data_IF_982399923697
#
_entry.id   IF_982399923697
#
_cell.length_a   1.000
_cell.length_b   1.000
_cell.length_c   1.000
_cell.angle_alpha   90.00
_cell.angle_beta   90.00
_cell.angle_gamma   90.00
#
_symmetry.space_group_name_H-M   'P 1'
#
loop_
_entity.id
_entity.type
_entity.pdbx_description
1 polymer ?
#
# COMPACT_ATOMS: atom_id res chain seq x y z
N UNK A 1 29.16 56.02 -44.81
CA UNK A 1 27.96 56.23 -43.68
C UNK A 1 27.91 54.91 -43.15
N UNK A 2 29.24 54.80 -42.32
CA UNK A 2 29.08 55.04 -40.75
C UNK A 2 28.67 54.30 -39.24
N UNK A 3 29.68 54.03 -38.79
CA UNK A 3 29.32 53.57 -37.32
C UNK A 3 29.35 52.29 -36.76
N UNK A 4 29.55 51.28 -36.06
CA UNK A 4 29.67 50.93 -35.49
C UNK A 4 28.88 50.86 -34.31
N UNK A 5 28.35 49.65 -33.33
CA UNK A 5 27.70 49.45 -32.39
C UNK A 5 27.67 48.32 -31.41
N UNK A 6 28.80 48.25 -30.16
CA UNK A 6 28.84 47.04 -29.71
C UNK A 6 27.67 47.63 -28.41
N UNK A 7 26.93 46.52 -28.23
CA UNK A 7 25.78 46.56 -26.76
C UNK A 7 26.50 45.03 -25.64
N UNK A 8 26.72 46.06 -24.48
CA UNK A 8 27.60 44.73 -23.71
C UNK A 8 26.40 44.93 -22.47
N UNK A 9 26.24 43.69 -21.66
CA UNK A 9 25.78 43.48 -20.74
C UNK A 9 24.04 43.78 -20.40
N UNK A 10 23.93 42.35 -19.76
CA UNK A 10 22.89 42.90 -18.14
C UNK A 10 22.98 41.34 -17.68
N UNK A 11 23.58 40.70 -16.79
CA UNK A 11 23.74 39.74 -15.83
C UNK A 11 22.13 40.32 -14.91
N UNK A 12 21.20 39.20 -14.86
CA UNK A 12 20.59 39.35 -14.06
C UNK A 12 21.08 38.12 -12.74
N UNK A 13 21.08 38.65 -11.78
CA UNK A 13 21.05 37.46 -10.53
C UNK A 13 19.67 36.69 -10.06
N UNK A 14 20.43 35.20 -9.85
CA UNK A 14 19.25 34.52 -9.15
C UNK A 14 19.15 34.79 -7.73
N UNK A 15 18.33 35.59 -7.22
CA UNK A 15 17.91 35.82 -5.66
C UNK A 15 17.28 34.23 -5.01
N UNK A 16 17.67 33.69 -4.33
CA UNK A 16 17.10 32.70 -3.13
C UNK A 16 15.92 33.44 -3.07
N UNK A 17 14.44 32.82 -3.04
CA UNK A 17 13.25 33.16 -2.31
C UNK A 17 13.09 31.65 -1.59
N UNK A 18 13.36 31.63 -0.21
CA UNK A 18 12.91 30.16 1.04
C UNK A 18 10.88 30.87 0.56
N UNK A 19 10.38 30.14 -0.18
CA UNK A 19 9.01 30.72 0.79
C UNK A 19 8.43 29.42 1.83
N UNK A 20 8.10 30.42 3.15
CA UNK A 20 7.88 30.02 4.08
C UNK A 20 6.65 29.46 3.99
N UNK A 21 6.57 28.26 3.93
CA UNK A 21 5.43 27.66 4.54
C UNK A 21 4.93 28.08 5.92
N UNK A 22 3.90 28.92 6.23
CA UNK A 22 3.03 29.21 7.46
C UNK A 22 2.00 27.38 7.42
N UNK A 23 2.54 27.16 8.54
CA UNK A 23 1.66 25.60 9.13
C UNK A 23 0.54 26.54 9.69
N UNK A 24 -0.65 26.46 8.99
CA UNK A 24 -2.11 26.84 9.83
C UNK A 24 -2.22 25.66 10.65
N UNK A 25 -2.60 25.46 11.59
CA UNK A 25 -2.88 24.48 12.33
C UNK A 25 -4.54 24.35 12.10
N UNK A 26 -4.33 22.79 11.61
CA UNK A 26 -6.18 22.08 11.19
C UNK A 26 -6.39 21.15 12.71
N UNK A 27 -7.09 21.34 13.03
CA UNK A 27 -7.86 20.85 13.92
C UNK A 27 -7.76 19.70 14.03
N UNK A 28 -6.88 18.97 14.66
CA UNK A 28 -6.41 17.32 14.76
C UNK A 28 -7.23 16.55 15.19
N UNK A 29 -8.21 15.86 13.74
CA UNK A 29 -9.09 14.83 14.16
C UNK A 29 -8.36 13.57 14.94
N UNK A 30 -8.96 13.00 16.19
CA UNK A 30 -7.69 12.23 16.79
C UNK A 30 -7.78 10.88 16.18
N UNK A 31 -8.01 10.40 14.97
CA UNK A 31 -7.20 9.69 13.95
C UNK A 31 -6.14 10.59 12.89
N UNK A 32 -6.25 11.75 13.23
CA UNK A 32 -4.39 12.40 12.68
C UNK A 32 -3.67 12.18 13.65
N UNK A 33 -3.97 11.86 14.95
CA UNK A 33 -2.67 11.51 15.69
C UNK A 33 -2.34 10.32 16.21
N UNK A 34 -2.47 9.28 15.32
CA UNK A 34 -2.26 7.54 15.44
C UNK A 34 -0.91 7.41 14.99
N UNK A 35 -0.11 6.98 15.73
CA UNK A 35 1.38 7.14 15.16
C UNK A 35 1.44 5.50 14.10
N UNK A 36 0.41 5.19 13.97
CA UNK A 36 1.09 3.63 13.05
C UNK A 36 0.27 3.88 11.40
N UNK A 37 -0.42 5.93 11.46
CA UNK A 37 -1.01 5.89 10.71
C UNK A 37 0.20 6.99 10.10
N UNK A 38 1.25 7.31 10.71
CA UNK A 38 2.51 8.47 10.13
C UNK A 38 3.48 7.32 9.94
N UNK A 39 3.50 7.38 8.57
CA UNK A 39 4.32 6.18 7.51
C UNK A 39 5.85 6.84 6.76
N UNK A 40 5.86 8.46 7.01
CA UNK A 40 6.89 9.30 6.28
C UNK A 40 8.73 8.46 6.73
N UNK A 41 8.65 7.97 7.74
CA UNK A 41 9.65 7.60 8.42
C UNK A 41 9.87 6.78 9.14
N UNK A 42 10.85 6.15 10.30
CA UNK A 42 10.83 5.25 10.81
C UNK A 42 10.16 4.96 11.52
N UNK A 43 9.25 3.38 11.80
CA UNK A 43 8.21 2.88 12.79
C UNK A 43 8.85 3.77 14.28
N UNK A 44 7.74 5.23 15.04
CA UNK A 44 8.23 5.47 15.80
C UNK A 44 7.49 4.62 17.55
N UNK A 45 8.12 3.48 17.77
CA UNK A 45 7.61 2.49 18.53
C UNK A 45 7.60 3.20 20.13
N UNK A 46 8.04 4.05 20.68
CA UNK A 46 8.02 5.01 21.57
C UNK A 46 6.59 5.85 21.97
N UNK A 47 6.05 5.75 20.68
CA UNK A 47 4.63 6.69 20.94
C UNK A 47 3.63 5.62 20.49
N UNK A 48 4.07 4.01 20.57
CA UNK A 48 2.68 3.33 19.85
C UNK A 48 2.09 2.48 21.18
N UNK A 49 0.89 2.51 21.61
CA UNK A 49 0.16 2.08 22.66
C UNK A 49 -0.70 0.92 22.13
N UNK A 50 -1.29 0.07 22.58
CA UNK A 50 -1.95 -0.97 22.40
C UNK A 50 -3.52 -0.49 21.68
N UNK A 51 -3.90 1.03 22.19
CA UNK A 51 -4.87 1.25 21.98
C UNK A 51 -5.35 2.02 20.58
N UNK A 52 -3.66 2.07 19.88
CA UNK A 52 -4.14 2.55 18.82
C UNK A 52 -4.11 1.18 17.18
N UNK A 53 -3.79 0.21 17.80
CA UNK A 53 -3.30 -0.97 16.76
C UNK A 53 -5.13 -0.68 16.40
N UNK A 54 -6.34 -1.32 17.04
CA UNK A 54 -7.42 -1.82 16.10
C UNK A 54 -7.84 -0.32 15.11
N UNK A 55 -8.03 0.81 15.82
CA UNK A 55 -8.40 2.14 15.21
C UNK A 55 -7.73 2.04 13.75
N UNK A 56 -6.24 2.19 14.22
CA UNK A 56 -5.68 2.45 12.53
C UNK A 56 -5.50 1.16 11.62
N UNK A 57 -5.81 -0.11 12.19
CA UNK A 57 -5.53 -1.29 11.10
C UNK A 57 -7.27 -1.19 10.93
N UNK A 58 -8.63 -0.74 11.32
CA UNK A 58 -9.51 -0.34 10.50
C UNK A 58 -9.76 0.73 9.63
N UNK A 59 -8.96 1.69 9.93
CA UNK A 59 -8.35 2.57 8.85
C UNK A 59 -7.84 2.51 7.76
N UNK A 60 -6.84 1.90 8.10
CA UNK A 60 -6.32 1.01 6.92
C UNK A 60 -6.89 0.38 6.20
N UNK A 61 -7.22 -0.77 6.38
CA UNK A 61 -8.12 -1.64 6.23
C UNK A 61 -9.47 -1.24 5.25
N UNK A 62 -10.29 -0.23 5.17
CA UNK A 62 -10.94 0.46 4.74
C UNK A 62 -10.43 1.43 3.49
N UNK A 63 -9.50 2.05 3.54
CA UNK A 63 -8.80 2.38 2.57
C UNK A 63 -8.12 1.88 1.49
N UNK A 64 -7.19 0.50 2.08
CA UNK A 64 -7.02 -0.49 1.22
C UNK A 64 -8.10 -0.95 0.24
N UNK A 65 -9.17 -1.05 1.07
CA UNK A 65 -10.40 -2.22 0.32
C UNK A 65 -10.94 -0.78 -0.98
N UNK A 66 -11.27 0.63 -0.23
CA UNK A 66 -11.65 1.36 -1.40
C UNK A 66 -10.36 1.53 -2.68
N UNK A 67 -8.97 1.90 -2.29
CA UNK A 67 -8.52 1.79 -3.31
C UNK A 67 -8.32 0.55 -4.28
N UNK A 68 -8.26 -0.76 -3.65
CA UNK A 68 -8.07 -1.65 -4.48
C UNK A 68 -9.36 -2.03 -5.72
N UNK A 69 -10.93 -1.58 -4.90
CA UNK A 69 -11.89 -1.58 -5.82
C UNK A 69 -12.01 -0.61 -6.76
N UNK A 70 -11.02 0.57 -6.38
CA UNK A 70 -10.63 1.99 -7.42
C UNK A 70 -9.90 0.87 -8.89
N UNK A 71 -8.97 0.46 -8.44
CA UNK A 71 -7.95 -0.19 -9.18
C UNK A 71 -8.61 -1.59 -9.78
N UNK A 72 -9.50 -1.84 -9.70
CA UNK A 72 -10.25 -3.06 -10.58
C UNK A 72 -11.30 -2.55 -11.65
N UNK A 73 -11.78 -1.34 -10.74
CA UNK A 73 -12.91 -0.88 -12.24
C UNK A 73 -12.09 -0.05 -13.21
N UNK A 74 -10.54 0.37 -13.36
CA UNK A 74 -9.97 1.14 -14.45
C UNK A 74 -8.95 -0.32 -14.62
N UNK A 75 -9.02 -1.45 -14.61
CA UNK A 75 -7.72 -2.75 -14.87
C UNK A 75 -8.41 -3.35 -15.83
N UNK A 76 -8.24 -3.72 -16.80
CA UNK A 76 -8.32 -4.37 -18.35
C UNK A 76 -7.30 -5.48 -18.39
N UNK A 77 -7.66 -6.70 -18.81
CA UNK A 77 -6.72 -7.81 -18.61
C UNK A 77 -5.94 -7.68 -20.26
N UNK A 78 -6.96 -7.20 -21.21
CA UNK A 78 -6.19 -6.70 -22.51
C UNK A 78 -5.91 -5.66 -23.24
N UNK A 79 -5.08 -4.91 -21.80
CA UNK A 79 -4.59 -3.10 -22.17
C UNK A 79 -3.56 -3.45 -20.73
N UNK A 80 -3.89 -4.11 -19.60
CA UNK A 80 -3.07 -3.81 -18.58
C UNK A 80 -1.60 -3.82 -18.87
N UNK A 81 -0.74 -3.15 -18.24
CA UNK A 81 0.59 -3.38 -18.38
C UNK A 81 1.21 -3.71 -16.80
N UNK A 82 2.40 -3.96 -16.90
CA UNK A 82 2.96 -4.12 -15.42
C UNK A 82 2.81 -2.93 -14.17
N UNK A 83 3.16 -1.70 -14.87
CA UNK A 83 2.82 -0.50 -13.65
C UNK A 83 1.32 0.11 -13.54
N UNK A 84 0.59 -0.94 -14.10
CA UNK A 84 -0.30 0.11 -13.81
C UNK A 84 -1.14 -1.70 -12.65
N UNK A 85 -0.23 -2.88 -12.53
CA UNK A 85 -0.73 -3.55 -11.54
C UNK A 85 0.43 -3.84 -10.50
N UNK A 86 1.07 -4.30 -10.64
CA UNK A 86 2.41 -4.29 -9.56
C UNK A 86 2.70 -3.31 -8.53
N UNK A 87 3.32 -2.08 -9.28
CA UNK A 87 3.15 -1.35 -8.26
C UNK A 87 1.97 -0.86 -7.63
N UNK A 88 1.11 -0.75 -8.37
CA UNK A 88 -0.35 0.00 -7.33
C UNK A 88 -0.75 -1.00 -6.41
N UNK A 89 -0.32 -1.82 -6.87
CA UNK A 89 -0.76 -3.21 -6.01
C UNK A 89 -0.07 -3.39 -4.54
N UNK A 90 1.17 -2.61 -4.26
CA UNK A 90 2.33 -2.88 -3.43
C UNK A 90 1.74 -1.33 -2.97
N UNK A 91 1.49 -0.33 -3.32
CA UNK A 91 0.82 1.00 -2.74
C UNK A 91 -0.25 1.19 -2.10
N UNK A 92 -1.31 0.09 -2.50
CA UNK A 92 -2.64 0.29 -1.91
C UNK A 92 -2.33 -0.83 -0.88
N UNK A 93 -1.30 -1.94 -1.06
CA UNK A 93 -0.93 -2.74 0.20
C UNK A 93 -0.22 -1.95 1.51
N UNK A 94 0.95 -1.21 0.95
CA UNK A 94 2.20 -1.14 1.91
C UNK A 94 1.63 -0.71 3.18
N UNK A 95 0.22 0.40 3.34
CA UNK A 95 0.05 1.13 4.41
C UNK A 95 -0.32 -0.09 5.90
N UNK A 96 -1.10 -0.85 5.38
CA UNK A 96 -1.42 -1.76 6.12
C UNK A 96 -0.52 -2.49 6.67
N UNK A 97 0.22 -3.13 5.14
CA UNK A 97 1.66 -4.18 5.86
C UNK A 97 2.56 -3.47 6.82
N UNK A 98 2.95 -2.26 6.41
CA UNK A 98 3.58 -1.21 7.45
C UNK A 98 3.01 -1.28 9.23
N UNK A 99 1.91 -0.96 9.24
CA UNK A 99 1.36 -0.88 10.43
C UNK A 99 1.54 -2.29 11.26
N UNK A 100 1.03 -3.35 10.19
CA UNK A 100 0.77 -5.04 10.55
C UNK A 100 1.66 -5.30 11.05
N UNK A 101 2.73 -4.91 10.32
CA UNK A 101 4.13 -5.35 10.63
C UNK A 101 5.02 -4.72 11.96
N UNK A 102 4.70 -3.26 12.27
CA UNK A 102 4.62 -2.84 13.36
C UNK A 102 4.28 -3.23 14.83
N UNK A 103 3.37 -3.89 14.85
CA UNK A 103 2.47 -4.10 15.45
C UNK A 103 2.93 -5.75 15.55
N UNK A 104 3.02 -6.69 14.82
CA UNK A 104 3.78 -8.01 14.86
C UNK A 104 4.97 -8.07 15.39
N UNK A 105 5.87 -6.97 15.22
CA UNK A 105 7.02 -6.65 15.99
C UNK A 105 6.88 -6.19 17.69
N UNK A 106 6.02 -5.65 17.86
CA UNK A 106 5.79 -5.18 19.10
C UNK A 106 4.93 -6.46 19.78
N UNK A 107 4.32 -7.42 19.30
CA UNK A 107 3.55 -8.34 19.85
C UNK A 107 4.61 -9.33 20.02
N UNK A 108 6.04 -9.50 19.60
CA UNK A 108 6.97 -10.56 19.74
C UNK A 108 7.71 -10.32 20.67
N UNK A 109 7.93 -8.37 20.93
CA UNK A 109 9.35 -7.97 21.79
C UNK A 109 9.08 -7.72 23.07
N UNK A 110 7.68 -6.53 22.78
CA UNK A 110 7.16 -6.13 23.99
C UNK A 110 5.87 -6.59 24.12
N UNK A 111 5.37 -7.88 24.47
CA UNK A 111 3.90 -8.59 24.40
C UNK A 111 3.15 -8.38 26.29
N UNK A 112 2.17 -7.78 25.45
CA UNK A 112 1.29 -7.20 27.16
C UNK A 112 -0.16 -7.46 26.99
N UNK A 113 -0.97 -7.92 27.80
CA UNK A 113 -2.66 -8.60 27.42
C UNK A 113 -2.90 -7.35 27.05
N UNK A 114 -3.34 -6.09 27.04
CA UNK A 114 -3.54 -5.02 26.23
C UNK A 114 -3.66 -5.09 24.68
N UNK A 115 -2.22 -5.48 24.44
CA UNK A 115 -1.55 -5.25 22.86
C UNK A 115 -2.18 -6.58 22.39
N UNK A 116 -1.56 -7.66 23.20
CA UNK A 116 -2.11 -9.04 22.62
C UNK A 116 -3.72 -9.08 22.19
N UNK A 117 -4.66 -8.71 23.40
CA UNK A 117 -5.99 -8.43 23.12
C UNK A 117 -6.21 -7.49 21.24
N UNK A 118 -5.34 -6.69 21.36
CA UNK A 118 -5.58 -5.65 20.05
C UNK A 118 -5.25 -6.38 18.75
N UNK A 119 -4.36 -7.03 19.40
CA UNK A 119 -3.71 -7.84 18.10
C UNK A 119 -4.89 -9.14 17.56
N UNK A 120 -4.83 -10.10 18.35
CA UNK A 120 -5.91 -11.14 18.56
C UNK A 120 -7.13 -10.45 17.49
N UNK A 121 -7.64 -9.33 18.37
CA UNK A 121 -9.24 -8.94 17.83
C UNK A 121 -8.93 -8.13 16.58
N UNK A 122 -7.87 -7.88 15.41
CA UNK A 122 -7.78 -6.98 14.75
C UNK A 122 -6.49 -8.28 13.26
N UNK A 123 -6.46 -9.43 13.85
CA UNK A 123 -5.71 -10.45 12.92
C UNK A 123 -7.25 -11.10 12.09
N UNK A 124 -8.08 -11.48 12.42
CA UNK A 124 -8.82 -12.17 11.34
C UNK A 124 -9.65 -10.78 10.09
N UNK A 125 -9.51 -9.85 10.63
CA UNK A 125 -9.50 -8.66 9.80
C UNK A 125 -9.08 -8.54 8.95
N UNK A 126 -7.44 -8.65 9.12
CA UNK A 126 -6.21 -8.22 8.06
C UNK A 126 -6.42 -9.73 7.27
N UNK A 127 -6.30 -10.98 7.93
CA UNK A 127 -6.11 -12.45 7.11
C UNK A 127 -7.65 -12.21 6.09
N UNK A 128 -8.46 -11.97 6.52
CA UNK A 128 -9.58 -11.45 5.42
C UNK A 128 -9.00 -11.07 4.22
N UNK A 129 -8.54 -9.41 4.77
CA UNK A 129 -7.83 -8.71 3.60
C UNK A 129 -7.16 -9.10 2.68
N UNK A 130 -6.57 -9.27 2.94
CA UNK A 130 -4.99 -10.00 2.19
C UNK A 130 -5.85 -11.12 1.42
N UNK A 131 -6.76 -12.09 2.22
CA UNK A 131 -7.31 -12.96 1.45
C UNK A 131 -8.16 -12.90 0.32
N UNK A 132 -9.13 -11.69 0.12
CA UNK A 132 -9.84 -10.87 -0.44
C UNK A 132 -8.97 -10.36 -1.58
N UNK A 133 -7.90 -9.83 -1.48
CA UNK A 133 -7.42 -9.36 -2.34
C UNK A 133 -6.63 -10.64 -3.61
N UNK A 134 -5.91 -11.77 -2.97
CA UNK A 134 -5.42 -12.85 -3.41
C UNK A 134 -6.46 -13.53 -4.19
N UNK A 135 -7.75 -13.25 -4.00
CA UNK A 135 -8.65 -13.99 -4.83
C UNK A 135 -9.31 -13.26 -5.42
N UNK A 136 -8.58 -12.24 -5.75
CA UNK A 136 -9.40 -10.95 -7.00
C UNK A 136 -8.91 -12.15 -8.49
N UNK A 137 -10.07 -12.34 -9.08
CA UNK A 137 -10.34 -12.77 -10.60
C UNK A 137 -9.68 -11.91 -11.51
N UNK A 138 -9.98 -10.75 -11.48
CA UNK A 138 -9.79 -9.22 -12.34
C UNK A 138 -8.05 -9.11 -12.83
N UNK A 139 -7.76 -9.10 -11.06
CA UNK A 139 -5.73 -9.27 -10.93
C UNK A 139 -5.19 -10.12 -11.41
N UNK A 140 -5.35 -11.44 -11.03
CA UNK A 140 -5.09 -12.84 -11.30
C UNK A 140 -5.21 -12.47 -13.11
N UNK A 141 -5.99 -12.14 -13.85
CA UNK A 141 -6.47 -12.74 -14.99
C UNK A 141 -5.57 -11.65 -15.67
N UNK A 142 -5.13 -10.16 -14.91
CA UNK A 142 -4.62 -9.31 -15.56
C UNK A 142 -2.95 -9.60 -15.83
N UNK A 143 -3.10 -10.37 -14.78
CA UNK A 143 -1.53 -10.74 -14.07
C UNK A 143 -1.08 -11.68 -14.98
N UNK A 144 -2.04 -12.47 -15.60
CA UNK A 144 -1.42 -13.57 -16.67
C UNK A 144 -1.44 -13.21 -17.85
N UNK A 145 -2.04 -11.68 -18.23
CA UNK A 145 -1.58 -11.31 -19.54
C UNK A 145 -0.48 -10.57 -19.59
N UNK A 146 -0.36 -10.14 -18.49
CA UNK A 146 1.01 -8.78 -18.52
C UNK A 146 2.29 -10.10 -18.34
N UNK A 147 2.10 -10.70 -17.72
CA UNK A 147 3.26 -12.15 -17.76
C UNK A 147 3.95 -12.18 -19.72
N UNK A 148 2.87 -12.72 -20.26
CA UNK A 148 3.48 -12.39 -21.17
C UNK A 148 4.19 -11.49 -22.50
N UNK A 149 4.09 -10.62 -21.65
CA UNK A 149 5.02 -9.64 -22.18
C UNK A 149 6.47 -9.74 -22.26
N UNK A 150 7.01 -9.97 -23.77
CA UNK A 150 8.41 -10.17 -23.91
C UNK A 150 9.16 -8.87 -23.04
N UNK A 151 9.31 -7.92 -23.26
CA UNK A 151 9.72 -6.25 -22.94
C UNK A 151 10.39 -6.09 -21.31
N UNK A 152 9.58 -7.45 -20.24
CA UNK A 152 9.46 -7.15 -18.99
C UNK A 152 11.24 -7.85 -18.72
N UNK A 153 11.79 -7.18 -17.91
CA UNK A 153 12.72 -7.26 -17.17
C UNK A 153 12.59 -8.69 -16.47
N UNK A 154 13.94 -9.36 -16.03
CA UNK A 154 14.15 -10.89 -15.76
C UNK A 154 13.35 -10.31 -14.30
N UNK A 155 13.42 -9.28 -13.45
CA UNK A 155 12.88 -9.15 -11.91
C UNK A 155 11.11 -8.85 -12.18
N UNK A 156 10.80 -8.07 -13.61
CA UNK A 156 9.43 -8.12 -13.36
C UNK A 156 8.70 -9.57 -13.62
N UNK A 157 8.96 -10.19 -14.47
CA UNK A 157 9.19 -11.48 -14.88
C UNK A 157 8.71 -12.09 -13.81
N UNK A 158 9.52 -12.23 -12.94
CA UNK A 158 9.58 -13.21 -11.84
C UNK A 158 8.60 -12.54 -10.44
N UNK A 159 8.60 -11.63 -10.33
CA UNK A 159 7.30 -10.65 -9.47
C UNK A 159 6.21 -11.47 -10.17
N UNK A 160 5.42 -11.03 -11.21
CA UNK A 160 4.32 -11.81 -11.67
C UNK A 160 3.89 -12.95 -11.40
N UNK A 161 5.45 -13.73 -12.07
CA UNK A 161 5.22 -15.23 -11.74
C UNK A 161 4.70 -16.02 -10.17
N UNK A 162 5.36 -15.17 -9.60
CA UNK A 162 5.25 -15.50 -7.85
C UNK A 162 4.15 -14.86 -7.56
N UNK A 163 3.59 -13.93 -7.74
CA UNK A 163 2.33 -13.29 -7.64
C UNK A 163 0.76 -14.17 -7.49
N UNK A 164 1.44 -14.75 -9.31
CA UNK A 164 0.15 -15.46 -10.22
C UNK A 164 0.07 -17.01 -8.98
N UNK A 165 1.54 -17.37 -8.81
CA UNK A 165 1.21 -18.07 -7.83
C UNK A 165 0.86 -18.43 -6.28
N UNK A 166 1.44 -16.50 -5.52
CA UNK A 166 0.88 -16.55 -4.74
C UNK A 166 -0.90 -16.60 -4.52
N UNK A 167 -1.56 -16.39 -5.41
CA UNK A 167 -3.13 -16.08 -5.57
C UNK A 167 -3.62 -17.70 -6.02
N UNK A 168 -2.93 -17.96 -7.37
CA UNK A 168 -3.64 -19.68 -6.78
C UNK A 168 -3.36 -20.47 -5.88
N UNK A 169 -2.46 -20.53 -5.18
CA UNK A 169 -2.21 -20.90 -3.97
C UNK A 169 -3.25 -20.23 -2.49
N UNK A 170 -3.79 -18.94 -2.91
CA UNK A 170 -4.44 -18.03 -2.10
C UNK A 170 -6.22 -18.78 -2.35
N UNK A 171 -6.29 -19.67 -3.75
CA UNK A 171 -7.81 -20.02 -3.77
C UNK A 171 -8.31 -19.00 -4.82
N UNK A 172 -7.53 -18.29 -5.81
CA UNK A 172 -8.33 -17.38 -6.34
C UNK A 172 -9.20 -18.69 -7.93
N UNK A 173 -8.80 -19.93 -8.20
CA UNK A 173 -9.40 -20.36 -9.15
C UNK A 173 -10.49 -21.40 -7.97
N UNK A 174 -10.63 -21.32 -6.68
CA UNK A 174 -12.12 -21.69 -6.30
C UNK A 174 -13.02 -21.14 -5.90
N UNK A 175 -14.49 -21.89 -6.27
CA UNK A 175 -15.92 -21.23 -6.13
C UNK A 175 -16.72 -22.13 -5.35
N UNK A 176 -18.07 -20.92 -5.09
CA UNK A 176 -18.51 -22.03 -4.29
C UNK A 176 -18.45 -22.15 -3.01
N UNK A 177 -18.83 -23.81 -2.38
CA UNK A 177 -18.81 -24.24 -0.97
C UNK A 177 -17.06 -24.33 -1.01
N UNK A 178 -15.92 -24.37 -1.63
CA UNK A 178 -15.11 -24.66 -1.75
C UNK A 178 -14.01 -23.45 -1.45
N UNK A 179 -14.54 -22.76 -2.10
CA UNK A 179 -13.93 -21.18 -1.87
C UNK A 179 -14.60 -20.83 0.04
N UNK A 180 -15.39 -20.98 0.20
CA UNK A 180 -16.43 -20.90 1.35
C UNK A 180 -15.39 -21.54 2.72
N UNK A 181 -15.49 -22.82 2.50
CA UNK A 181 -14.18 -24.14 3.10
C UNK A 181 -12.67 -23.58 3.24
N UNK A 182 -12.44 -23.06 2.41
CA UNK A 182 -10.77 -22.51 1.86
C UNK A 182 -10.42 -21.33 3.08
N UNK A 183 -11.47 -20.09 3.26
CA UNK A 183 -11.62 -19.48 3.82
C UNK A 183 -11.77 -19.67 5.44
N UNK A 184 -12.38 -20.24 5.53
CA UNK A 184 -12.93 -20.89 7.11
C UNK A 184 -11.92 -21.94 7.30
N UNK A 185 -11.28 -22.26 7.09
CA UNK A 185 -9.65 -22.92 7.01
C UNK A 185 -8.32 -22.25 7.66
N UNK A 186 -8.40 -20.70 6.05
CA UNK A 186 -7.49 -19.57 6.47
C UNK A 186 -7.82 -18.81 7.97
N UNK A 187 -8.95 -19.26 8.67
CA UNK A 187 -9.34 -17.71 9.32
C UNK A 187 -9.21 -18.33 10.97
N UNK A 188 -9.14 -19.84 10.68
CA UNK A 188 -8.77 -20.51 12.40
C UNK A 188 -7.37 -20.42 12.94
#
# INVERSE_FOLDING_TARGET
MLIASRCVASFVPITSGRRAFTHLASSANPLTLNPLLDQEDLPRFNKIEASHLSPAVDTLLADMASNFESLQSVISPSSAKYDDILPEMERITHPISFAWGVAGHLNGVKNGEELRKAYEGSQGKVVKAFGDLKQSRVIFDAMNEVVKDPSLSQAQRRALESNIRAMTLGGVGLDGAEKERFNDIKQR
#
